data_IF_623607577630
#
_entry.id   IF_623607577630
#
_cell.length_a   1.000
_cell.length_b   1.000
_cell.length_c   1.000
_cell.angle_alpha   90.00
_cell.angle_beta   90.00
_cell.angle_gamma   90.00
#
_symmetry.space_group_name_H-M   'P 1'
#
loop_
_entity.id
_entity.type
_entity.pdbx_description
1 polymer ?
#
# COMPACT_ATOMS: atom_id res chain seq x y z
N UNK A 1 -23.71 -3.75 -25.56
CA UNK A 1 -25.15 -2.90 -23.72
C UNK A 1 -23.03 -2.40 -23.29
N UNK A 2 -23.51 -1.28 -22.65
CA UNK A 2 -22.38 -0.39 -21.71
C UNK A 2 -23.14 -0.81 -20.62
N UNK A 3 -22.39 -1.16 -19.19
CA UNK A 3 -23.11 -1.02 -17.92
C UNK A 3 -22.61 0.33 -17.36
N UNK A 4 -23.17 1.02 -16.78
CA UNK A 4 -22.86 1.92 -16.48
C UNK A 4 -22.61 2.29 -14.63
N UNK A 5 -21.55 2.17 -14.49
CA UNK A 5 -21.27 2.33 -12.62
C UNK A 5 -21.97 3.48 -12.05
N UNK A 6 -22.96 3.26 -11.56
CA UNK A 6 -24.06 4.53 -10.72
C UNK A 6 -23.00 5.29 -9.78
N UNK A 7 -21.63 4.16 -8.61
CA UNK A 7 -20.62 4.28 -7.80
C UNK A 7 -19.34 4.03 -8.31
N UNK A 8 -18.69 5.03 -8.10
CA UNK A 8 -17.41 5.03 -8.51
C UNK A 8 -16.59 4.97 -7.31
N UNK A 9 -16.47 3.62 -6.02
CA UNK A 9 -16.37 3.86 -4.90
C UNK A 9 -14.57 3.46 -4.36
N UNK A 10 -14.26 2.56 -5.35
CA UNK A 10 -13.10 2.18 -5.36
C UNK A 10 -11.79 2.05 -6.73
N UNK A 11 -10.91 3.15 -6.35
CA UNK A 11 -9.82 3.35 -7.18
C UNK A 11 -8.70 3.28 -6.08
N UNK A 12 -7.27 2.96 -7.37
CA UNK A 12 -6.14 2.69 -7.14
C UNK A 12 -5.76 2.91 -8.40
N UNK A 13 -4.58 3.60 -8.54
CA UNK A 13 -3.21 3.81 -9.41
C UNK A 13 -1.99 3.17 -9.13
N UNK A 14 -1.19 2.60 -9.77
CA UNK A 14 -0.05 1.81 -9.76
C UNK A 14 0.70 2.28 -10.80
N UNK A 15 2.30 2.43 -10.82
CA UNK A 15 3.16 2.41 -11.82
C UNK A 15 4.50 2.41 -10.96
N UNK A 16 5.09 2.30 -11.81
CA UNK A 16 6.89 2.36 -11.44
C UNK A 16 7.48 4.03 -11.17
N UNK A 17 7.68 4.12 -10.17
CA UNK A 17 8.30 5.22 -8.95
C UNK A 17 9.39 6.01 -10.20
N UNK A 18 9.27 7.36 -10.19
CA UNK A 18 10.67 7.87 -11.27
C UNK A 18 11.79 7.43 -10.75
N UNK A 19 11.96 7.81 -9.86
CA UNK A 19 12.75 7.65 -9.34
C UNK A 19 13.44 6.33 -8.04
N UNK A 20 12.72 5.17 -8.58
CA UNK A 20 12.41 3.80 -7.98
C UNK A 20 13.60 3.52 -7.21
N UNK A 21 15.33 3.83 -7.81
CA UNK A 21 16.27 2.93 -7.82
C UNK A 21 16.81 3.77 -6.47
N UNK A 22 16.95 5.49 -6.21
CA UNK A 22 17.06 5.82 -5.11
C UNK A 22 16.23 5.88 -3.73
N UNK A 23 14.80 5.61 -4.21
CA UNK A 23 13.79 4.78 -3.19
C UNK A 23 14.28 3.79 -2.49
N UNK A 24 14.73 2.71 -3.07
CA UNK A 24 15.67 1.65 -2.86
C UNK A 24 16.70 1.88 -2.28
N UNK A 25 17.39 2.19 -2.39
CA UNK A 25 18.84 2.48 -1.93
C UNK A 25 18.93 3.26 -0.24
N UNK A 26 17.54 4.13 -0.52
CA UNK A 26 17.61 4.63 0.80
C UNK A 26 17.04 3.89 1.84
N UNK A 27 15.89 2.93 1.50
CA UNK A 27 15.16 1.93 2.42
C UNK A 27 16.42 0.94 2.58
N UNK A 28 17.29 0.40 1.72
CA UNK A 28 18.15 -0.57 2.16
C UNK A 28 18.79 -0.14 3.38
N UNK A 29 19.22 1.19 3.54
CA UNK A 29 20.50 1.70 4.32
C UNK A 29 19.37 1.64 5.63
N UNK A 30 18.59 1.87 5.81
CA UNK A 30 17.66 2.12 6.58
C UNK A 30 17.54 0.62 7.53
N UNK A 31 16.76 -0.31 6.46
CA UNK A 31 16.71 -1.54 6.75
C UNK A 31 18.37 -2.37 7.53
N UNK A 32 19.25 -1.77 7.06
CA UNK A 32 20.84 -2.57 7.10
C UNK A 32 21.21 -1.70 9.14
N UNK A 33 20.61 -0.35 8.81
CA UNK A 33 21.82 0.30 10.06
C UNK A 33 20.46 -0.57 11.23
N UNK A 34 20.05 -1.32 11.34
CA UNK A 34 18.90 -1.39 12.37
C UNK A 34 18.53 -0.72 13.11
N UNK A 35 17.92 0.87 12.92
CA UNK A 35 17.55 1.84 13.08
C UNK A 35 16.22 1.58 13.42
N UNK A 36 16.15 0.11 14.59
CA UNK A 36 14.86 -0.14 15.10
C UNK A 36 14.28 0.60 16.12
N UNK A 37 13.35 0.93 16.15
CA UNK A 37 12.74 1.18 16.97
C UNK A 37 11.78 0.44 16.76
N UNK A 38 12.05 -0.90 18.03
CA UNK A 38 10.68 -1.66 18.05
C UNK A 38 9.83 -1.57 18.59
N UNK A 39 9.22 -0.72 17.99
CA UNK A 39 7.45 -0.23 17.99
C UNK A 39 6.86 -1.51 17.50
N UNK A 40 7.14 -2.40 18.75
CA UNK A 40 5.88 -3.50 18.80
C UNK A 40 4.08 -2.77 18.55
N UNK A 41 3.91 -2.06 17.67
CA UNK A 41 2.50 -2.26 17.82
C UNK A 41 2.04 -2.99 17.71
N UNK A 42 0.68 -2.77 18.39
CA UNK A 42 -0.18 -4.25 18.69
C UNK A 42 -0.37 -5.48 17.53
N UNK A 43 -0.57 -4.95 16.08
CA UNK A 43 -0.51 -5.50 15.03
C UNK A 43 0.62 -6.28 15.21
N UNK A 44 2.05 -6.40 15.16
CA UNK A 44 2.83 -7.34 15.81
C UNK A 44 2.52 -8.46 16.53
N UNK A 45 1.63 -8.38 16.95
CA UNK A 45 0.77 -9.57 17.87
C UNK A 45 0.27 -10.36 16.91
N UNK A 46 -0.37 -9.78 16.23
CA UNK A 46 -1.60 -10.64 15.14
C UNK A 46 -0.98 -10.80 13.94
N UNK A 47 -0.01 -10.30 13.43
CA UNK A 47 0.63 -10.53 12.02
C UNK A 47 2.40 -10.12 12.58
N UNK A 48 3.00 -11.24 12.29
CA UNK A 48 4.81 -11.20 12.49
C UNK A 48 5.42 -10.44 11.48
N UNK A 49 5.09 -8.99 11.64
CA UNK A 49 5.58 -7.97 11.00
C UNK A 49 6.57 -7.17 11.60
N UNK A 50 7.74 -6.67 10.92
CA UNK A 50 8.66 -5.92 11.56
C UNK A 50 8.78 -4.63 11.11
N UNK A 51 8.36 -3.49 11.90
CA UNK A 51 8.37 -2.40 11.37
C UNK A 51 9.28 -1.18 11.61
N UNK A 52 9.95 -0.48 11.04
CA UNK A 52 10.70 0.08 10.88
C UNK A 52 9.97 2.14 10.47
N UNK A 53 9.74 2.51 11.34
CA UNK A 53 9.30 3.97 11.85
C UNK A 53 10.55 4.73 10.97
N UNK A 54 10.71 5.62 9.80
CA UNK A 54 11.04 6.58 9.36
C UNK A 54 10.84 8.30 9.68
N UNK A 55 12.28 8.87 9.45
CA UNK A 55 12.25 10.44 10.09
C UNK A 55 11.58 10.80 8.29
N UNK A 56 10.46 11.48 8.40
CA UNK A 56 9.05 11.43 6.82
C UNK A 56 10.45 12.47 6.42
N UNK A 57 11.52 13.88 6.91
CA UNK A 57 12.26 14.64 6.00
C UNK A 57 13.52 13.96 5.67
N UNK A 58 13.53 12.32 5.65
CA UNK A 58 14.30 12.04 4.84
C UNK A 58 13.67 11.48 3.29
N UNK A 59 12.40 11.34 3.36
CA UNK A 59 12.10 10.76 2.28
C UNK A 59 11.14 11.94 1.79
N UNK A 60 10.60 12.93 2.07
CA UNK A 60 9.95 13.92 1.34
C UNK A 60 10.25 14.52 0.20
N UNK A 61 11.24 14.27 -0.30
CA UNK A 61 11.92 14.33 -1.72
C UNK A 61 12.10 13.93 -2.41
N UNK A 62 12.21 12.56 -1.87
CA UNK A 62 12.13 11.55 -2.84
C UNK A 62 10.74 11.22 -3.07
N UNK A 63 10.02 11.52 -2.42
CA UNK A 63 8.55 10.81 -2.78
C UNK A 63 8.25 11.91 -3.66
N UNK A 64 8.29 12.84 -3.85
CA UNK A 64 7.77 14.30 -4.53
C UNK A 64 7.66 13.93 -5.85
N UNK A 65 8.50 13.66 -6.81
CA UNK A 65 8.31 12.44 -8.00
C UNK A 65 7.01 11.58 -7.75
N UNK A 66 6.86 10.58 -7.23
CA UNK A 66 5.93 9.65 -7.42
C UNK A 66 4.35 10.38 -7.02
N UNK A 67 4.14 11.24 -5.89
CA UNK A 67 2.94 12.51 -5.54
C UNK A 67 2.98 13.17 -7.11
N UNK A 68 3.90 13.71 -7.85
CA UNK A 68 3.27 14.34 -9.06
C UNK A 68 2.75 13.73 -9.74
N UNK A 69 3.48 12.62 -10.32
CA UNK A 69 2.94 11.62 -11.22
C UNK A 69 1.24 11.00 -10.76
N UNK A 70 0.92 10.99 -9.44
CA UNK A 70 -0.02 10.24 -9.27
C UNK A 70 -1.06 11.72 -8.94
N UNK A 71 -0.61 13.32 -8.40
CA UNK A 71 -1.40 14.14 -9.12
C UNK A 71 -2.34 14.79 -10.14
N UNK A 72 -0.80 14.38 -11.34
CA UNK A 72 -1.05 13.93 -12.77
C UNK A 72 -2.41 13.80 -12.99
N UNK A 73 -2.13 12.03 -12.98
CA UNK A 73 -3.20 11.11 -13.31
C UNK A 73 -4.35 11.31 -12.57
N UNK A 74 -4.86 12.14 -11.72
CA UNK A 74 -5.89 12.63 -10.80
C UNK A 74 -6.26 14.18 -11.76
N UNK A 75 -5.95 14.57 -12.27
CA UNK A 75 -5.72 15.92 -13.36
C UNK A 75 -6.41 17.31 -12.00
N UNK A 76 -5.29 17.14 -10.96
CA UNK A 76 -5.51 17.95 -10.01
C UNK A 76 -4.16 18.05 -9.54
N UNK A 77 -4.43 19.45 -8.45
CA UNK A 77 -3.41 19.92 -7.74
C UNK A 77 -3.33 20.13 -6.03
N UNK A 78 -2.87 18.80 -5.46
CA UNK A 78 -3.00 18.93 -3.94
C UNK A 78 -2.02 19.52 -3.13
N UNK A 79 -2.05 20.14 -2.17
CA UNK A 79 -1.31 19.98 -1.15
C UNK A 79 -1.21 19.16 -0.11
N UNK A 80 -0.14 17.90 -0.16
CA UNK A 80 -0.48 17.08 0.93
C UNK A 80 0.75 17.21 2.30
N UNK A 81 0.26 16.59 3.21
CA UNK A 81 1.03 16.26 4.69
C UNK A 81 1.55 14.49 4.98
N UNK A 82 2.41 14.61 4.71
CA UNK A 82 2.75 13.44 5.10
C UNK A 82 2.84 12.74 6.40
N UNK A 83 2.42 12.00 6.85
CA UNK A 83 2.25 10.63 8.22
C UNK A 83 3.00 9.39 7.95
N UNK A 84 3.79 9.74 8.72
CA UNK A 84 4.63 8.58 9.45
C UNK A 84 4.65 7.26 8.39
N UNK A 85 5.61 7.79 7.75
CA UNK A 85 6.46 6.51 6.67
C UNK A 85 6.60 5.60 7.49
N UNK A 86 6.60 4.43 7.08
CA UNK A 86 7.09 3.00 7.93
C UNK A 86 7.75 2.06 6.47
N UNK A 87 8.60 1.42 7.24
CA UNK A 87 8.97 0.30 6.44
C UNK A 87 8.37 -1.03 6.91
N UNK A 88 7.91 -2.32 6.32
CA UNK A 88 7.40 -3.66 6.57
C UNK A 88 7.93 -4.57 5.99
N UNK A 89 8.55 -5.13 6.82
CA UNK A 89 9.72 -6.72 6.39
C UNK A 89 9.04 -7.70 7.10
N UNK A 90 8.38 -8.80 5.66
CA UNK A 90 8.11 -9.75 6.45
C UNK A 90 8.81 -11.16 5.83
N UNK A 91 8.80 -12.22 6.45
CA UNK A 91 9.66 -13.22 6.41
C UNK A 91 8.21 -14.36 5.70
N UNK A 92 9.27 -15.34 5.47
CA UNK A 92 8.26 -16.75 4.84
C UNK A 92 6.96 -16.85 6.22
N UNK A 93 6.15 -17.07 5.42
CA UNK A 93 4.68 -17.07 6.56
C UNK A 93 3.91 -16.39 7.56
N UNK A 94 5.18 -15.19 7.31
CA UNK A 94 4.18 -13.69 7.53
C UNK A 94 3.35 -12.97 6.70
N UNK A 95 2.47 -12.05 7.47
CA UNK A 95 1.24 -11.81 6.79
C UNK A 95 0.96 -10.28 6.93
N UNK A 96 0.04 -9.94 7.25
CA UNK A 96 -1.04 -8.16 7.22
C UNK A 96 -2.33 -8.63 7.17
N UNK A 97 -3.12 -8.47 8.23
CA UNK A 97 -4.69 -9.39 8.32
C UNK A 97 -5.04 -7.69 7.41
N UNK A 98 -6.21 -8.03 6.86
CA UNK A 98 -7.16 -7.25 6.12
C UNK A 98 -7.40 -5.98 7.65
N UNK A 99 -6.94 -4.49 6.95
CA UNK A 99 -7.32 -3.47 7.25
C UNK A 99 -7.55 -2.17 6.95
N UNK A 100 -7.78 -0.91 6.90
CA UNK A 100 -7.70 0.55 6.78
C UNK A 100 -6.99 1.51 7.35
N UNK A 101 -6.48 2.48 6.42
CA UNK A 101 -5.76 3.63 7.61
C UNK A 101 -6.87 4.82 8.05
N UNK A 102 -7.74 4.48 8.96
CA UNK A 102 -8.62 5.62 9.39
C UNK A 102 -7.77 6.91 9.83
N UNK A 103 -8.09 7.74 9.64
CA UNK A 103 -7.91 9.23 9.99
C UNK A 103 -7.03 9.80 8.86
N UNK A 104 -7.03 9.23 7.88
CA UNK A 104 -5.94 9.70 6.33
C UNK A 104 -6.92 9.55 5.17
N UNK A 105 -6.24 10.30 4.53
CA UNK A 105 -7.34 11.01 3.18
C UNK A 105 -6.74 9.81 1.93
N UNK A 106 -5.05 9.41 1.98
CA UNK A 106 -4.89 8.52 0.72
C UNK A 106 -3.56 7.85 1.38
N UNK A 107 -3.50 6.48 0.69
CA UNK A 107 -2.72 6.04 1.00
C UNK A 107 -1.51 5.28 0.21
N UNK A 108 -0.21 5.47 0.34
CA UNK A 108 0.39 4.69 -0.66
C UNK A 108 1.44 3.43 0.03
N UNK A 109 1.43 2.66 -0.67
CA UNK A 109 2.69 1.89 -0.54
C UNK A 109 3.90 1.16 -2.02
N UNK A 110 4.95 1.62 -1.75
CA UNK A 110 6.21 1.15 -2.55
C UNK A 110 6.68 -0.28 -1.78
N UNK A 111 7.10 -0.90 -3.22
CA UNK A 111 7.36 -2.15 -3.01
C UNK A 111 8.96 -2.63 -3.70
N UNK A 112 9.79 -3.06 -3.01
CA UNK A 112 11.43 -3.40 -2.79
C UNK A 112 10.97 -4.39 -3.67
N UNK A 113 9.99 -5.43 -3.78
CA UNK A 113 10.42 -7.12 -4.21
C UNK A 113 9.16 -6.86 -5.14
N UNK A 114 9.16 -8.09 -6.22
CA UNK A 114 8.15 -8.37 -7.18
C UNK A 114 7.46 -9.56 -6.04
N UNK A 115 6.07 -9.39 -6.66
CA UNK A 115 4.81 -10.54 -5.77
C UNK A 115 3.95 -9.83 -6.00
N UNK A 116 2.51 -10.82 -5.71
CA UNK A 116 1.21 -10.68 -5.52
C UNK A 116 0.30 -11.13 -4.22
N UNK A 117 0.79 -10.70 -3.27
CA UNK A 117 0.51 -11.33 -1.79
C UNK A 117 -0.30 -9.71 -1.56
N UNK A 118 -0.06 -9.06 -1.88
CA UNK A 118 -0.55 -7.81 -1.79
C UNK A 118 -2.34 -7.33 -2.06
N UNK A 119 -3.18 -7.44 -1.67
CA UNK A 119 -4.51 -7.43 -2.26
C UNK A 119 -5.60 -6.39 -1.63
N UNK A 120 -6.65 -6.08 -1.84
CA UNK A 120 -7.73 -5.17 -1.83
C UNK A 120 -8.78 -5.67 -1.77
N UNK A 121 -9.66 -5.83 -0.11
CA UNK A 121 -10.77 -6.36 -0.04
C UNK A 121 -12.27 -5.66 0.28
N UNK A 122 -13.57 -5.97 -0.67
CA UNK A 122 -14.13 -5.63 -1.21
C UNK A 122 -15.10 -5.56 0.56
N UNK A 123 -15.54 -4.27 1.09
CA UNK A 123 -15.98 -4.18 2.27
C UNK A 123 -17.45 -4.09 2.45
N UNK A 124 -17.87 -4.56 1.12
CA UNK A 124 -19.47 -4.92 0.68
C UNK A 124 -19.69 -6.52 0.35
N UNK A 125 -18.64 -7.26 0.39
CA UNK A 125 -18.57 -8.71 -0.52
C UNK A 125 -19.59 -9.30 0.78
N UNK A 126 -19.83 -9.03 1.96
CA UNK A 126 -21.03 -10.10 2.22
C UNK A 126 -22.07 -9.59 2.63
N UNK A 127 -22.38 -8.59 1.72
CA UNK A 127 -24.15 -8.31 1.10
C UNK A 127 -24.20 -8.91 -0.25
N UNK A 128 -23.26 -9.46 -0.77
CA UNK A 128 -23.17 -10.16 -2.16
C UNK A 128 -23.29 -11.86 -2.11
N UNK A 129 -24.51 -12.54 -1.68
CA UNK A 129 -24.67 -13.78 -1.39
C UNK A 129 -25.98 -14.34 -2.29
N UNK A 130 -25.98 -13.64 -3.98
CA UNK A 130 -26.86 -14.02 -5.05
C UNK A 130 -26.05 -14.63 -6.00
N UNK A 131 -26.48 -15.71 -6.51
CA UNK A 131 -25.88 -16.30 -7.74
C UNK A 131 -25.42 -15.37 -8.51
N UNK A 132 -26.16 -14.40 -8.96
CA UNK A 132 -25.77 -13.19 -9.46
C UNK A 132 -23.99 -12.16 -9.48
N UNK A 133 -23.76 -12.46 -8.53
CA UNK A 133 -22.42 -12.54 -8.06
C UNK A 133 -21.23 -13.44 -8.86
N UNK A 134 -21.59 -14.64 -9.15
CA UNK A 134 -21.21 -15.63 -10.29
C UNK A 134 -20.84 -15.18 -11.54
N UNK A 135 -22.12 -14.81 -11.78
CA UNK A 135 -22.61 -14.38 -13.21
C UNK A 135 -21.88 -12.94 -13.83
N UNK A 136 -21.61 -12.06 -12.64
CA UNK A 136 -20.53 -11.31 -13.20
C UNK A 136 -19.20 -11.12 -12.70
N UNK A 137 -18.97 -12.27 -12.22
CA UNK A 137 -17.06 -12.34 -12.07
C UNK A 137 -16.70 -12.01 -10.84
N UNK A 138 -17.57 -11.36 -10.14
CA UNK A 138 -17.70 -10.94 -8.83
C UNK A 138 -16.32 -11.65 -7.68
N UNK A 139 -15.19 -10.98 -7.30
CA UNK A 139 -14.78 -11.56 -6.05
C UNK A 139 -14.34 -10.13 -4.72
N UNK A 140 -14.34 -10.99 -3.99
CA UNK A 140 -14.24 -10.78 -2.70
C UNK A 140 -12.87 -10.30 -2.59
N UNK A 141 -11.77 -10.35 -3.12
CA UNK A 141 -10.68 -9.49 -3.62
C UNK A 141 -10.04 -9.47 -4.71
N UNK A 142 -9.22 -8.53 -4.70
CA UNK A 142 -8.45 -8.05 -5.73
C UNK A 142 -7.20 -7.95 -5.73
N UNK A 143 -6.39 -9.42 -5.94
CA UNK A 143 -4.67 -9.55 -5.43
C UNK A 143 -3.98 -8.47 -6.82
N UNK A 144 -2.88 -7.56 -6.69
CA UNK A 144 -2.38 -6.95 -7.11
C UNK A 144 -0.73 -7.97 -7.65
N UNK A 145 -0.71 -7.77 -8.55
CA UNK A 145 0.75 -8.21 -8.88
C UNK A 145 1.44 -7.32 -9.34
N UNK A 146 2.93 -6.96 -8.61
CA UNK A 146 3.53 -5.58 -8.38
C UNK A 146 4.98 -6.43 -8.56
N UNK A 147 5.83 -5.39 -9.25
CA UNK A 147 6.99 -5.66 -9.39
C UNK A 147 8.11 -4.71 -8.57
N UNK A 148 9.12 -5.23 -8.29
CA UNK A 148 10.25 -4.35 -7.43
C UNK A 148 10.47 -2.57 -8.27
N UNK A 149 10.33 -1.87 -7.38
CA UNK A 149 10.04 0.06 -7.49
C UNK A 149 8.77 0.62 -8.14
N UNK A 150 7.74 -0.90 -8.04
CA UNK A 150 6.29 0.16 -8.23
C UNK A 150 5.65 0.22 -6.62
N UNK A 151 4.78 1.38 -7.36
CA UNK A 151 3.75 2.45 -6.22
C UNK A 151 2.38 2.28 -6.35
N UNK A 152 1.69 1.94 -5.36
CA UNK A 152 0.73 1.84 -5.42
C UNK A 152 0.03 3.45 -4.52
N UNK A 153 -1.27 4.01 -5.10
CA UNK A 153 -1.83 4.66 -4.45
C UNK A 153 -3.11 4.74 -4.23
N UNK A 154 -3.70 4.77 -3.02
CA UNK A 154 -5.64 4.20 -2.93
C UNK A 154 -6.12 4.98 -1.56
N UNK A 155 -7.12 5.31 -1.90
CA UNK A 155 -8.09 5.79 -0.72
C UNK A 155 -7.80 5.30 0.47
N UNK A 156 -7.92 6.19 1.49
CA UNK A 156 -7.14 5.23 2.74
C UNK A 156 -8.19 4.08 3.63
N UNK A 157 -9.67 4.42 3.53
CA UNK A 157 -10.44 3.97 3.49
C UNK A 157 -10.76 2.31 2.90
N UNK A 158 -9.76 2.57 2.47
CA UNK A 158 -10.08 1.03 1.60
C UNK A 158 -9.63 -0.09 2.06
N UNK A 159 -10.35 -1.11 2.34
CA UNK A 159 -9.19 -2.43 3.03
C UNK A 159 -8.66 -2.99 2.07
N UNK A 160 -7.53 -3.93 2.58
CA UNK A 160 -6.26 -4.05 2.22
C UNK A 160 -5.62 -5.11 3.65
N UNK A 161 -4.81 -6.34 2.83
CA UNK A 161 -3.78 -6.95 3.62
C UNK A 161 -2.51 -6.95 2.42
N UNK A 162 -1.91 -8.01 3.16
CA UNK A 162 -1.01 -9.11 2.20
C UNK A 162 -0.99 -10.56 3.09
N UNK A 163 -0.97 -11.38 1.85
CA UNK A 163 -1.31 -12.64 2.41
C UNK A 163 0.26 -13.03 2.52
N UNK A 164 -0.01 -14.62 3.56
CA UNK A 164 1.36 -14.96 3.42
C UNK A 164 2.38 -15.13 2.84
N UNK A 165 3.57 -14.77 2.83
CA UNK A 165 4.74 -14.81 1.99
C UNK A 165 5.16 -16.07 1.70
N UNK A 166 4.93 -16.84 0.53
CA UNK A 166 5.86 -18.04 0.30
C UNK A 166 6.99 -18.72 -0.42
N UNK A 167 8.11 -17.61 -0.13
CA UNK A 167 9.17 -17.73 -0.32
C UNK A 167 9.98 -17.48 1.02
N UNK A 168 11.61 -17.68 0.54
CA UNK A 168 12.18 -17.77 1.69
C UNK A 168 12.90 -16.50 1.62
N UNK A 169 12.56 -15.63 0.70
CA UNK A 169 13.37 -14.02 0.35
C UNK A 169 12.28 -13.03 1.70
N UNK A 170 13.09 -12.26 1.57
CA UNK A 170 12.35 -10.82 3.19
C UNK A 170 11.39 -10.06 2.05
N UNK A 171 10.06 -10.23 1.75
CA UNK A 171 9.31 -9.01 1.54
C UNK A 171 9.65 -7.69 1.71
N UNK A 172 9.73 -6.72 1.40
CA UNK A 172 9.78 -5.58 2.29
C UNK A 172 9.20 -4.21 1.30
N UNK A 173 8.17 -3.89 2.06
CA UNK A 173 7.55 -2.44 1.41
C UNK A 173 7.45 -1.20 2.76
N UNK A 174 7.37 -0.18 1.63
CA UNK A 174 7.51 1.07 2.27
C UNK A 174 5.86 1.51 1.96
N UNK A 175 5.36 2.25 3.47
CA UNK A 175 4.29 2.77 3.45
C UNK A 175 4.37 4.18 3.84
N UNK A 176 2.98 4.81 3.19
CA UNK A 176 3.40 6.32 3.33
C UNK A 176 1.73 6.55 4.05
N UNK A 177 1.05 7.41 4.76
CA UNK A 177 -0.12 7.59 4.43
C UNK A 177 -0.13 9.62 4.55
N UNK A 178 -1.28 10.01 3.77
CA UNK A 178 -1.50 11.16 3.33
C UNK A 178 -2.78 12.54 3.84
N UNK A 179 -2.69 13.13 4.19
CA UNK A 179 -3.93 14.37 4.23
C UNK A 179 -3.69 15.42 3.16
N UNK A 180 -5.16 15.37 2.88
CA UNK A 180 -5.12 16.63 1.75
C UNK A 180 -5.05 17.76 2.22
N UNK A 181 -4.61 19.22 1.75
CA UNK A 181 -4.84 20.19 2.15
C UNK A 181 -5.44 20.72 1.45
N UNK A 182 -6.48 21.62 1.52
CA UNK A 182 -7.54 22.25 0.83
C UNK A 182 -6.92 23.38 0.92
#
# INVERSE_FOLDING_TARGET
MTLDLIFASNLYTKFKAPNSDEIMDAINLHVQLDDYDDHKFEWGKRCDVNRILLKWEDFIDLYKPSLDVFANKLNTKFNFTIYNPWINLYKFGQHQEVHDHCGSDISSVFFMNDGDEFYFYDRNSTNLTSPFKELIGYKNAHGIEVKAGDIIFFPSHMLHGVSPVKNDATRVTMSVNFHINK
#
